data_IF_372281842672
#
_entry.id   IF_372281842672
#
_cell.length_a   1.000
_cell.length_b   1.000
_cell.length_c   1.000
_cell.angle_alpha   90.00
_cell.angle_beta   90.00
_cell.angle_gamma   90.00
#
_symmetry.space_group_name_H-M   'P 1'
#
loop_
_entity.id
_entity.type
_entity.pdbx_description
1 polymer ?
#
# COMPACT_ATOMS: atom_id res chain seq x y z
N UNK A 1 23.36 9.21 -7.50
CA UNK A 1 23.84 9.07 -5.91
C UNK A 1 24.03 8.19 -5.22
N UNK A 2 24.89 8.44 -4.41
CA UNK A 2 25.40 7.34 -3.06
C UNK A 2 24.55 7.85 -1.33
N UNK A 3 23.29 7.04 -1.58
CA UNK A 3 22.90 6.85 -0.12
C UNK A 3 23.07 6.83 1.51
N UNK A 4 23.68 5.68 1.18
CA UNK A 4 24.46 5.35 2.42
C UNK A 4 25.61 4.12 2.38
N UNK A 5 26.15 3.63 3.49
CA UNK A 5 27.17 2.25 4.33
C UNK A 5 25.76 1.61 4.80
N UNK A 6 25.26 0.66 4.64
CA UNK A 6 24.43 -0.32 5.71
C UNK A 6 25.61 -1.20 5.77
N UNK A 7 26.26 -1.40 7.51
CA UNK A 7 27.28 -2.39 7.47
C UNK A 7 28.18 -1.85 6.66
N UNK A 8 29.15 -3.00 6.74
CA UNK A 8 30.55 -3.25 6.08
C UNK A 8 30.13 -4.47 5.25
N UNK A 9 31.27 -4.76 4.52
CA UNK A 9 32.19 -5.71 3.80
C UNK A 9 31.90 -7.46 4.43
N UNK A 10 31.95 -7.47 6.11
CA UNK A 10 31.80 -8.35 6.39
C UNK A 10 30.28 -9.08 6.53
N UNK A 11 29.08 -7.99 6.42
CA UNK A 11 27.94 -8.29 6.65
C UNK A 11 27.07 -8.98 5.16
N UNK A 12 27.70 -7.65 4.04
CA UNK A 12 26.68 -7.99 2.47
C UNK A 12 27.77 -7.78 1.59
N UNK A 13 27.66 -8.43 0.27
CA UNK A 13 28.14 -8.28 -0.91
C UNK A 13 28.39 -6.79 -1.42
N UNK A 14 27.36 -5.68 -1.16
CA UNK A 14 26.92 -4.47 -1.25
C UNK A 14 26.36 -3.69 -0.11
N UNK A 15 27.58 -3.45 0.43
CA UNK A 15 27.59 -2.16 1.99
C UNK A 15 27.09 -1.04 1.50
N UNK A 16 27.95 -0.71 0.34
CA UNK A 16 27.58 0.67 -0.17
C UNK A 16 26.22 0.72 -1.20
N UNK A 17 25.29 1.47 -0.68
CA UNK A 17 23.77 1.64 -1.21
C UNK A 17 24.29 3.01 -2.43
N UNK A 18 23.61 2.42 -3.69
CA UNK A 18 23.70 3.90 -4.76
C UNK A 18 22.72 3.48 -5.57
N UNK A 19 21.84 5.13 -6.37
CA UNK A 19 21.10 4.90 -7.11
C UNK A 19 20.83 5.58 -7.94
N UNK A 20 20.17 5.06 -8.94
CA UNK A 20 19.92 6.57 -10.07
C UNK A 20 19.02 6.89 -9.39
N UNK A 21 18.31 8.53 -9.87
CA UNK A 21 17.43 8.96 -9.17
C UNK A 21 17.33 10.00 -10.44
N UNK A 22 16.35 10.27 -10.95
CA UNK A 22 15.86 10.86 -12.23
C UNK A 22 14.66 11.88 -11.94
N UNK A 23 14.43 13.21 -12.39
CA UNK A 23 14.50 14.34 -12.15
C UNK A 23 13.64 14.90 -13.64
N UNK A 24 12.79 15.48 -13.57
CA UNK A 24 11.69 15.52 -14.65
C UNK A 24 11.13 17.28 -14.25
N UNK A 25 11.43 17.92 -15.51
CA UNK A 25 11.41 19.12 -14.94
C UNK A 25 10.46 19.57 -16.30
N UNK A 26 9.31 19.89 -15.97
CA UNK A 26 8.49 20.78 -17.52
C UNK A 26 9.29 22.00 -17.89
N UNK A 27 8.91 22.25 -19.03
CA UNK A 27 8.98 23.86 -19.48
C UNK A 27 8.86 24.93 -19.05
N UNK A 28 7.59 24.54 -18.03
CA UNK A 28 6.47 25.68 -17.82
C UNK A 28 6.67 25.30 -16.28
N UNK A 29 6.99 25.50 -15.25
CA UNK A 29 6.56 24.92 -13.25
C UNK A 29 5.80 25.66 -13.14
N UNK A 30 4.54 25.30 -13.13
CA UNK A 30 3.26 25.98 -12.06
C UNK A 30 3.59 26.12 -10.77
N UNK A 31 3.88 24.50 -9.99
CA UNK A 31 4.01 23.68 -9.16
C UNK A 31 5.02 23.83 -8.37
N UNK A 32 5.92 24.94 -8.08
CA UNK A 32 7.52 24.43 -7.91
C UNK A 32 7.84 24.38 -6.44
N UNK A 33 6.70 24.31 -5.72
CA UNK A 33 6.65 24.14 -4.04
C UNK A 33 6.90 22.81 -4.04
N UNK A 34 6.26 21.99 -4.51
CA UNK A 34 5.40 20.73 -3.91
C UNK A 34 6.09 19.37 -5.24
N UNK A 35 7.19 18.39 -4.98
CA UNK A 35 7.73 17.64 -5.58
C UNK A 35 6.71 16.12 -5.58
N UNK A 36 6.64 15.48 -6.81
CA UNK A 36 6.32 13.76 -6.34
C UNK A 36 7.38 13.19 -6.39
N UNK A 37 7.85 12.34 -5.85
CA UNK A 37 8.37 11.58 -5.80
C UNK A 37 8.73 9.96 -5.70
N UNK A 38 8.45 9.11 -6.55
CA UNK A 38 8.33 8.05 -7.05
C UNK A 38 9.61 6.95 -6.17
N UNK A 39 9.47 5.89 -5.32
CA UNK A 39 10.14 4.94 -4.98
C UNK A 39 9.65 4.21 -6.32
N UNK A 40 10.98 3.67 -6.76
CA UNK A 40 10.52 2.50 -7.27
C UNK A 40 12.12 1.45 -7.07
N UNK A 41 11.45 0.18 -7.99
CA UNK A 41 12.16 -0.84 -8.10
C UNK A 41 13.34 -0.60 -8.92
N UNK A 42 13.89 -1.81 -9.36
CA UNK A 42 15.64 -2.19 -10.22
C UNK A 42 16.55 -2.80 -9.13
N UNK A 43 17.39 -3.18 -10.16
CA UNK A 43 18.83 -3.83 -9.48
C UNK A 43 19.69 -3.16 -9.34
N UNK A 44 20.83 -3.29 -9.00
CA UNK A 44 22.29 -2.66 -8.79
C UNK A 44 23.14 -3.24 -9.94
N UNK A 45 22.56 -3.87 -10.96
CA UNK A 45 23.10 -4.02 -12.16
C UNK A 45 22.92 -3.46 -13.41
N UNK A 46 21.19 -3.12 -13.30
CA UNK A 46 20.61 -2.45 -14.32
C UNK A 46 21.25 -0.67 -14.92
N UNK A 47 21.15 -1.20 -16.38
CA UNK A 47 21.45 0.18 -17.06
C UNK A 47 21.06 1.77 -16.38
N UNK A 48 21.73 2.74 -16.89
CA UNK A 48 20.56 4.06 -16.24
C UNK A 48 19.17 4.23 -16.97
N UNK A 49 18.39 4.77 -16.30
CA UNK A 49 16.89 4.71 -16.79
C UNK A 49 17.03 5.72 -18.61
N UNK A 50 16.34 5.14 -19.36
CA UNK A 50 16.24 6.64 -20.04
C UNK A 50 14.95 7.33 -20.56
N UNK A 51 13.75 7.03 -19.38
CA UNK A 51 12.72 7.05 -19.24
C UNK A 51 12.29 7.45 -17.88
N UNK A 52 11.80 8.42 -17.63
CA UNK A 52 11.58 8.62 -15.86
C UNK A 52 9.47 7.80 -16.18
N UNK A 53 9.27 7.69 -15.19
CA UNK A 53 7.85 6.89 -15.42
C UNK A 53 7.07 7.98 -14.57
N UNK A 54 7.61 8.93 -14.53
CA UNK A 54 6.92 10.10 -13.33
C UNK A 54 6.75 11.30 -14.66
N UNK A 55 7.36 11.30 -16.03
CA UNK A 55 7.09 12.43 -16.96
C UNK A 55 5.55 12.58 -17.54
N UNK A 56 4.73 11.83 -17.21
CA UNK A 56 3.60 12.17 -17.81
C UNK A 56 2.71 12.78 -16.43
N UNK A 57 2.84 12.63 -15.46
CA UNK A 57 2.68 13.38 -14.21
C UNK A 57 3.09 14.93 -14.14
N UNK A 58 4.39 14.67 -14.58
CA UNK A 58 5.09 16.13 -14.34
C UNK A 58 4.62 17.50 -15.45
N UNK A 59 3.86 16.70 -16.63
CA UNK A 59 3.54 17.17 -18.04
C UNK A 59 2.09 17.68 -17.77
N UNK A 60 1.25 17.14 -16.94
CA UNK A 60 0.11 17.40 -16.72
C UNK A 60 -0.45 18.12 -15.17
N UNK A 61 0.72 17.99 -14.68
CA UNK A 61 0.90 18.79 -13.73
C UNK A 61 1.21 20.31 -13.40
N UNK A 62 2.53 20.33 -14.39
CA UNK A 62 3.11 21.56 -14.88
C UNK A 62 4.33 21.48 -13.43
N UNK A 63 4.48 20.40 -12.70
CA UNK A 63 5.05 20.14 -11.66
C UNK A 63 6.52 19.48 -12.16
N UNK A 64 7.75 19.52 -11.06
CA UNK A 64 8.37 18.96 -10.86
C UNK A 64 8.37 17.65 -10.47
N UNK A 65 8.57 16.29 -10.93
CA UNK A 65 8.78 15.04 -10.43
C UNK A 65 10.32 13.86 -10.46
N UNK A 66 10.12 13.15 -9.53
CA UNK A 66 11.57 12.84 -9.43
C UNK A 66 11.24 11.13 -9.19
N UNK A 67 12.23 9.60 -9.57
CA UNK A 67 12.15 8.61 -9.32
C UNK A 67 13.14 8.37 -8.87
N UNK A 68 13.56 7.50 -7.59
CA UNK A 68 13.97 6.94 -7.27
C UNK A 68 14.51 5.13 -6.92
N UNK A 69 15.13 5.00 -8.10
CA UNK A 69 15.37 3.52 -7.84
C UNK A 69 16.43 2.56 -7.59
N UNK A 70 16.13 1.29 -7.69
CA UNK A 70 16.77 0.40 -6.59
C UNK A 70 16.86 0.44 -5.46
N UNK A 71 15.42 0.20 -5.18
CA UNK A 71 15.04 0.40 -3.63
C UNK A 71 13.98 -1.15 -3.17
N UNK A 72 15.10 -2.02 -2.73
CA UNK A 72 16.31 -1.97 -2.29
C UNK A 72 17.08 -1.69 -2.99
N UNK A 73 18.80 -1.57 -2.72
CA UNK A 73 19.61 -2.11 -3.92
C UNK A 73 20.19 -3.09 -4.01
N UNK A 74 19.39 -3.69 -4.79
CA UNK A 74 19.63 -6.07 -4.81
C UNK A 74 20.07 -5.45 -6.68
N UNK A 75 20.62 -6.99 -6.70
CA UNK A 75 20.27 -8.12 -5.90
C UNK A 75 21.95 -8.01 -5.05
N UNK A 76 21.99 -8.65 -3.70
CA UNK A 76 23.11 -9.14 -2.87
C UNK A 76 23.21 -10.16 -2.39
N UNK A 77 24.28 -10.57 -1.41
CA UNK A 77 24.41 -11.77 -1.00
C UNK A 77 24.59 -11.69 0.74
N UNK A 78 24.37 -12.42 1.69
CA UNK A 78 24.73 -11.75 2.73
C UNK A 78 25.59 -13.01 3.18
N UNK A 79 26.65 -12.99 3.70
CA UNK A 79 27.97 -13.76 4.17
C UNK A 79 27.62 -14.45 5.20
N UNK A 80 26.61 -14.19 6.34
CA UNK A 80 26.01 -15.18 7.10
C UNK A 80 24.86 -15.98 7.04
N UNK A 81 24.56 -15.88 5.34
CA UNK A 81 23.43 -17.02 5.04
C UNK A 81 24.09 -18.13 4.46
N UNK A 82 23.66 -19.18 5.42
CA UNK A 82 23.85 -20.81 5.27
C UNK A 82 23.91 -21.38 3.88
N UNK A 83 23.10 -20.60 2.89
CA UNK A 83 22.66 -20.93 1.63
C UNK A 83 22.96 -20.49 0.52
N UNK A 84 23.93 -19.39 1.11
CA UNK A 84 24.80 -18.11 0.24
C UNK A 84 24.22 -17.62 -0.89
N UNK A 85 22.93 -17.70 -1.19
CA UNK A 85 22.19 -17.56 -1.79
C UNK A 85 21.97 -15.82 -1.92
N UNK A 86 22.07 -15.36 -3.41
CA UNK A 86 21.88 -14.19 -4.27
C UNK A 86 20.71 -13.98 -4.09
N UNK A 87 19.98 -13.06 -3.16
CA UNK A 87 18.93 -12.60 -2.78
C UNK A 87 17.93 -11.19 -2.97
N UNK A 88 17.00 -11.13 -3.86
CA UNK A 88 16.16 -10.07 -3.94
C UNK A 88 14.92 -9.51 -3.83
N UNK A 89 14.23 -8.40 -3.76
CA UNK A 89 12.88 -8.45 -3.13
C UNK A 89 11.99 -8.99 -2.54
N UNK A 90 11.63 -9.65 -2.08
CA UNK A 90 11.17 -10.28 -0.65
C UNK A 90 11.80 -11.21 0.01
N UNK A 91 12.87 -12.02 -0.96
CA UNK A 91 13.89 -12.88 -0.12
C UNK A 91 14.84 -12.36 0.76
N UNK A 92 15.26 -10.81 0.69
CA UNK A 92 16.25 -10.27 0.80
C UNK A 92 15.19 -9.90 2.34
N UNK A 93 14.17 -9.28 2.43
CA UNK A 93 13.02 -8.80 3.76
C UNK A 93 12.90 -9.79 4.30
N UNK A 94 12.74 -11.04 3.65
CA UNK A 94 12.68 -12.60 4.93
C UNK A 94 13.67 -12.78 5.65
N UNK A 95 14.74 -12.77 4.37
CA UNK A 95 16.06 -13.27 5.24
C UNK A 95 16.85 -12.20 6.65
N UNK A 96 16.44 -10.90 6.51
CA UNK A 96 16.49 -9.95 7.45
C UNK A 96 15.29 -9.99 8.94
N UNK A 97 14.02 -10.45 8.34
CA UNK A 97 13.53 -10.38 9.46
C UNK A 97 13.89 -11.91 10.36
N UNK A 98 14.37 -13.13 9.73
CA UNK A 98 15.05 -14.22 10.25
C UNK A 98 16.20 -13.76 10.93
N UNK A 99 17.20 -12.95 10.54
CA UNK A 99 18.38 -12.58 11.37
C UNK A 99 17.95 -11.72 12.58
N UNK A 100 17.13 -10.66 12.50
CA UNK A 100 16.39 -10.32 13.45
C UNK A 100 15.89 -11.58 14.73
N UNK A 101 14.86 -12.20 13.99
CA UNK A 101 14.36 -13.25 14.87
C UNK A 101 15.69 -13.90 15.38
N UNK A 102 16.89 -14.20 14.86
CA UNK A 102 17.68 -15.28 15.41
C UNK A 102 18.47 -14.33 16.85
N UNK A 103 18.71 -13.06 16.31
CA UNK A 103 19.17 -12.32 17.27
C UNK A 103 18.49 -11.77 18.24
N UNK A 104 17.12 -12.68 18.79
CA UNK A 104 16.00 -12.36 19.40
C UNK A 104 15.72 -10.49 19.46
N UNK A 105 15.90 -9.94 18.33
CA UNK A 105 15.66 -8.35 18.29
C UNK A 105 16.64 -7.65 19.00
N UNK A 106 17.88 -7.74 19.23
CA UNK A 106 18.78 -6.76 19.87
C UNK A 106 19.29 -5.52 18.81
N UNK A 107 19.21 -6.12 17.59
CA UNK A 107 20.11 -5.22 16.81
C UNK A 107 18.87 -4.90 15.69
N UNK A 108 18.54 -3.81 15.63
CA UNK A 108 16.83 -3.34 14.41
C UNK A 108 17.49 -3.04 13.41
N UNK A 109 18.92 -2.77 13.22
CA UNK A 109 19.69 -2.11 12.11
C UNK A 109 19.65 -3.13 10.80
N UNK A 110 19.52 -4.42 11.42
CA UNK A 110 19.33 -5.39 10.21
C UNK A 110 18.65 -5.71 9.56
N UNK A 111 17.27 -5.01 9.73
CA UNK A 111 16.04 -5.04 9.32
C UNK A 111 15.96 -3.92 7.85
N UNK A 112 15.81 -4.73 6.74
CA UNK A 112 16.26 -3.82 5.38
C UNK A 112 15.08 -2.73 5.25
N UNK A 113 14.08 -2.40 5.51
CA UNK A 113 13.31 -1.05 6.15
C UNK A 113 13.90 0.01 6.16
N UNK A 114 15.17 -0.15 7.42
CA UNK A 114 15.81 0.93 7.58
C UNK A 114 16.57 1.52 6.42
N UNK A 115 17.17 0.59 5.93
CA UNK A 115 18.16 0.89 4.76
C UNK A 115 17.71 1.61 3.70
N UNK A 116 16.21 1.46 3.23
CA UNK A 116 15.47 1.75 2.03
C UNK A 116 14.36 3.10 2.40
N UNK A 117 14.35 3.18 3.84
CA UNK A 117 13.68 4.22 4.48
C UNK A 117 15.05 5.47 4.08
N UNK A 118 16.00 5.19 4.69
CA UNK A 118 17.19 6.22 4.52
C UNK A 118 17.43 6.69 3.35
N UNK A 119 17.87 5.69 2.17
CA UNK A 119 17.86 5.94 0.70
C UNK A 119 17.06 6.85 0.41
N UNK A 120 15.33 6.67 0.57
CA UNK A 120 14.13 7.95 0.06
C UNK A 120 14.75 8.99 0.96
N UNK A 121 14.72 9.49 2.08
CA UNK A 121 15.36 10.23 2.66
C UNK A 121 16.25 11.21 2.24
N UNK A 122 18.04 10.27 2.06
CA UNK A 122 18.79 11.26 0.95
C UNK A 122 18.18 11.47 -0.15
N UNK A 123 17.52 10.75 -0.93
CA UNK A 123 16.76 11.16 -2.36
C UNK A 123 16.14 12.80 -2.42
N UNK A 124 15.38 13.15 -1.45
CA UNK A 124 15.03 14.32 -1.03
C UNK A 124 15.81 14.92 -0.83
N UNK A 125 17.61 14.99 0.03
CA UNK A 125 18.04 15.64 0.25
C UNK A 125 18.96 16.04 -0.68
N UNK A 126 18.85 15.02 -2.10
CA UNK A 126 20.00 15.33 -3.49
C UNK A 126 18.76 16.04 -4.28
N UNK A 127 17.40 16.02 -4.26
CA UNK A 127 17.12 16.85 -4.91
C UNK A 127 16.59 18.45 -4.33
N UNK A 128 16.66 18.52 -3.40
CA UNK A 128 17.10 19.79 -2.85
C UNK A 128 18.05 20.36 -3.33
N UNK A 129 19.37 19.62 -3.28
CA UNK A 129 20.87 20.02 -2.98
C UNK A 129 21.07 20.28 -4.57
N UNK A 130 20.43 19.36 -5.68
CA UNK A 130 20.60 20.07 -6.87
C UNK A 130 20.14 21.03 -7.26
N UNK A 131 18.71 21.28 -6.81
CA UNK A 131 17.73 22.89 -7.41
C UNK A 131 18.71 23.89 -6.55
N UNK A 132 19.43 23.70 -5.35
CA UNK A 132 19.92 24.77 -4.90
C UNK A 132 21.24 25.20 -5.94
N UNK A 133 21.30 23.80 -6.28
CA UNK A 133 23.21 24.22 -7.54
C UNK A 133 22.50 24.37 -8.44
N UNK A 134 21.54 24.66 -9.00
CA UNK A 134 20.98 25.23 -10.72
C UNK A 134 20.67 26.20 -10.68
N UNK A 135 20.63 26.92 -9.35
CA UNK A 135 20.21 28.74 -8.76
C UNK A 135 18.42 28.86 -9.59
N UNK A 136 17.03 27.36 -9.39
CA UNK A 136 16.03 27.21 -9.19
C UNK A 136 15.76 27.15 -8.02
N UNK A 137 13.88 27.49 -7.77
CA UNK A 137 13.69 27.02 -6.75
C UNK A 137 13.65 26.00 -6.20
N UNK A 138 13.70 25.87 -5.26
CA UNK A 138 13.96 24.54 -4.22
C UNK A 138 12.43 23.76 -3.60
N UNK A 139 12.07 22.79 -4.22
CA UNK A 139 10.60 21.98 -3.08
C UNK A 139 10.97 22.47 -1.86
N UNK A 140 9.83 22.99 -1.37
CA UNK A 140 9.90 23.00 -0.07
C UNK A 140 9.29 21.52 0.54
N UNK A 141 8.15 21.02 -0.47
CA UNK A 141 7.46 19.71 0.39
C UNK A 141 7.54 18.59 -1.04
N UNK A 142 7.10 17.18 -0.37
CA UNK A 142 7.32 15.67 -1.39
C UNK A 142 5.48 15.24 -0.78
N UNK A 143 5.14 14.87 -1.91
CA UNK A 143 3.89 13.85 -1.95
C UNK A 143 5.09 12.46 -2.79
N UNK A 144 5.19 11.60 -1.40
CA UNK A 144 5.92 10.50 -2.13
C UNK A 144 4.88 9.26 -1.87
N UNK A 145 5.24 8.44 -3.60
CA UNK A 145 4.76 6.77 -3.65
C UNK A 145 5.78 5.60 -4.01
N UNK A 146 4.80 4.45 -3.57
CA UNK A 146 5.48 3.43 -3.97
C UNK A 146 4.86 2.07 -4.22
N UNK A 147 4.65 1.58 -4.80
CA UNK A 147 4.19 0.28 -4.92
C UNK A 147 5.18 -1.13 -4.18
N UNK A 148 4.43 -2.03 -3.16
CA UNK A 148 4.09 -3.32 -2.45
C UNK A 148 5.55 -2.86 -1.49
N UNK A 149 6.50 -3.72 -1.47
CA UNK A 149 7.73 -3.62 -0.74
C UNK A 149 8.17 -1.96 -0.70
N UNK A 150 7.50 -0.87 -1.87
CA UNK A 150 8.46 -0.03 -1.58
C UNK A 150 7.14 0.93 -1.36
N UNK A 151 5.91 0.33 -1.04
CA UNK A 151 4.65 1.55 -0.72
C UNK A 151 4.62 1.26 1.05
N UNK A 152 5.53 -0.01 1.42
CA UNK A 152 6.18 -0.08 2.92
C UNK A 152 6.69 1.29 3.18
N UNK A 153 7.95 0.96 1.94
CA UNK A 153 9.21 2.42 2.15
C UNK A 153 8.12 3.59 2.09
N UNK A 154 6.77 3.83 1.57
CA UNK A 154 6.51 5.37 1.46
C UNK A 154 5.77 5.60 2.98
N UNK A 155 5.19 4.23 3.33
CA UNK A 155 4.77 4.57 5.05
C UNK A 155 6.37 4.93 5.43
N UNK A 156 6.92 4.45 5.98
CA UNK A 156 7.94 4.71 6.75
C UNK A 156 8.72 6.05 6.45
N UNK A 157 9.08 6.29 5.58
CA UNK A 157 9.67 7.33 4.54
C UNK A 157 8.55 8.81 5.61
N UNK A 158 7.42 8.91 5.36
CA UNK A 158 6.15 9.66 5.81
C UNK A 158 6.09 9.51 6.89
N UNK A 159 6.49 8.85 7.71
CA UNK A 159 6.82 9.05 9.32
C UNK A 159 8.26 9.29 9.91
N UNK A 160 9.10 9.16 9.31
CA UNK A 160 10.51 9.77 9.50
C UNK A 160 10.77 11.41 9.13
N UNK A 161 10.55 11.64 7.73
CA UNK A 161 10.40 12.92 7.25
C UNK A 161 8.86 13.14 7.22
N UNK A 162 7.81 13.79 8.48
CA UNK A 162 6.85 14.06 8.62
C UNK A 162 6.82 15.59 8.23
N UNK A 163 8.07 16.13 8.08
CA UNK A 163 7.92 17.94 7.97
C UNK A 163 7.81 17.77 6.37
N UNK A 164 8.64 17.60 6.01
CA UNK A 164 8.42 17.65 4.47
C UNK A 164 7.81 16.57 3.51
N UNK A 165 7.36 15.19 4.18
CA UNK A 165 6.11 14.71 3.61
C UNK A 165 5.29 14.90 3.69
N UNK A 166 4.06 15.99 2.80
CA UNK A 166 2.87 16.39 3.10
C UNK A 166 1.91 15.49 2.44
N UNK A 167 2.25 13.93 1.78
CA UNK A 167 1.24 13.65 1.48
C UNK A 167 1.84 12.14 0.98
N UNK A 168 1.58 10.96 1.41
CA UNK A 168 1.80 9.55 0.96
C UNK A 168 0.78 8.91 0.02
N UNK A 169 1.33 7.84 -0.79
CA UNK A 169 0.85 7.40 -1.70
C UNK A 169 1.15 5.87 -1.66
N UNK A 170 0.69 5.33 -0.86
CA UNK A 170 1.48 3.78 -0.48
C UNK A 170 0.76 2.92 -1.86
N UNK A 171 0.81 2.59 -2.85
CA UNK A 171 -0.03 1.73 -3.65
C UNK A 171 0.64 -0.18 -3.24
N UNK A 172 -0.68 -0.68 -3.49
CA UNK A 172 -0.46 -2.21 -2.99
C UNK A 172 -0.10 -2.17 -1.96
N UNK A 173 -0.10 -1.67 -0.82
CA UNK A 173 0.24 -1.67 0.70
C UNK A 173 -0.30 -1.80 1.56
N UNK A 174 -1.45 -2.09 2.25
CA UNK A 174 -2.08 -1.77 3.26
C UNK A 174 -2.05 -2.94 4.53
N UNK A 175 -0.65 -3.73 4.52
CA UNK A 175 -0.52 -4.65 5.49
C UNK A 175 0.12 -3.39 6.76
N UNK A 176 -0.96 -3.09 7.17
CA UNK A 176 -1.20 -2.44 8.69
C UNK A 176 -1.57 -3.26 9.65
N UNK A 177 -1.12 -2.83 11.09
CA UNK A 177 -1.31 -3.32 12.49
C UNK A 177 -1.21 -5.22 12.16
N UNK A 178 0.26 -5.38 11.81
CA UNK A 178 0.51 -6.42 11.34
C UNK A 178 0.39 -7.83 11.76
N UNK A 179 0.12 -8.11 13.06
CA UNK A 179 -0.72 -9.14 13.58
C UNK A 179 -1.61 -9.99 13.61
N UNK A 180 -2.78 -8.79 13.97
CA UNK A 180 -4.39 -9.20 13.55
C UNK A 180 -4.74 -9.37 12.31
N UNK A 181 -3.74 -8.05 11.10
CA UNK A 181 -3.82 -8.42 9.65
C UNK A 181 -3.57 -9.99 9.22
N UNK A 182 -1.93 -10.54 9.44
CA UNK A 182 -1.89 -11.62 9.49
C UNK A 182 -3.00 -12.82 9.79
N UNK A 183 -3.38 -12.86 11.17
CA UNK A 183 -4.27 -13.65 11.48
C UNK A 183 -5.39 -13.99 10.76
N UNK A 184 -6.02 -12.84 10.32
CA UNK A 184 -7.42 -12.28 9.48
C UNK A 184 -6.81 -13.29 8.06
N UNK A 185 -5.53 -12.88 7.62
CA UNK A 185 -4.87 -13.99 6.40
C UNK A 185 -5.00 -15.26 6.58
N UNK A 186 -4.59 -15.74 7.70
CA UNK A 186 -4.28 -17.26 7.84
C UNK A 186 -5.61 -17.92 8.35
N UNK A 187 -6.61 -17.19 8.77
CA UNK A 187 -8.01 -17.36 9.06
C UNK A 187 -9.20 -17.48 7.48
N UNK A 188 -8.75 -16.51 6.77
CA UNK A 188 -9.50 -16.57 5.69
C UNK A 188 -8.98 -17.88 4.61
N UNK A 189 -7.68 -17.93 4.47
CA UNK A 189 -7.42 -18.64 3.39
C UNK A 189 -7.32 -20.16 3.88
N UNK A 190 -7.17 -20.33 5.30
CA UNK A 190 -6.99 -21.82 5.96
C UNK A 190 -5.19 -21.93 5.64
N UNK A 191 -4.11 -21.16 5.77
CA UNK A 191 -2.64 -21.28 5.31
C UNK A 191 -2.31 -19.60 4.83
N UNK A 192 -1.21 -20.00 4.20
CA UNK A 192 -0.79 -18.61 3.85
C UNK A 192 -0.68 -18.62 2.49
N UNK A 193 -0.71 -17.23 1.73
CA UNK A 193 -0.94 -16.71 0.03
C UNK A 193 -0.06 -17.54 -0.16
N UNK A 194 0.82 -18.31 -1.23
CA UNK A 194 1.49 -18.18 -2.47
C UNK A 194 2.87 -17.29 -2.23
N UNK A 195 2.02 -16.32 -3.03
CA UNK A 195 2.88 -14.63 -3.08
C UNK A 195 3.95 -14.60 -1.26
N UNK A 196 3.61 -15.55 -0.13
CA UNK A 196 4.57 -15.59 1.03
C UNK A 196 5.48 -16.36 0.67
N UNK A 197 6.21 -17.20 -0.49
CA UNK A 197 6.99 -17.93 -0.53
C UNK A 197 7.68 -17.98 0.23
N UNK A 198 8.95 -16.43 -0.03
CA UNK A 198 10.18 -16.74 0.28
C UNK A 198 10.32 -16.26 2.13
N UNK A 199 8.87 -15.88 2.65
CA UNK A 199 9.03 -16.06 4.32
C UNK A 199 8.62 -16.99 4.66
N UNK A 200 7.72 -18.18 4.15
CA UNK A 200 7.64 -19.79 4.30
C UNK A 200 8.93 -20.33 4.06
N UNK A 201 9.63 -19.81 3.22
CA UNK A 201 10.79 -20.62 3.11
C UNK A 201 11.49 -20.55 4.47
N UNK A 202 11.89 -19.18 4.91
CA UNK A 202 12.85 -19.00 5.92
C UNK A 202 12.34 -19.06 7.24
N UNK A 203 10.78 -19.75 7.35
CA UNK A 203 10.15 -19.78 8.53
C UNK A 203 10.06 -19.12 9.39
N UNK A 204 9.70 -17.98 8.69
CA UNK A 204 8.71 -16.68 8.99
C UNK A 204 7.70 -17.23 9.84
N UNK A 205 6.53 -17.70 9.10
CA UNK A 205 5.57 -17.86 8.90
C UNK A 205 5.06 -18.62 10.39
N UNK A 206 6.63 -19.31 11.33
CA UNK A 206 5.87 -19.65 12.62
C UNK A 206 6.22 -18.78 13.86
N UNK A 207 6.49 -17.41 13.64
CA UNK A 207 6.67 -16.27 14.36
C UNK A 207 5.16 -15.51 13.94
N UNK A 208 4.62 -14.98 12.92
CA UNK A 208 3.31 -14.72 12.92
C UNK A 208 2.40 -14.08 14.20
N UNK A 209 2.16 -15.29 14.77
CA UNK A 209 1.45 -15.16 15.95
C UNK A 209 2.28 -15.57 17.15
N UNK A 210 3.84 -14.41 16.80
CA UNK A 210 4.38 -14.50 18.61
C UNK A 210 4.56 -13.34 19.20
N UNK A 211 5.28 -13.04 20.60
CA UNK A 211 5.87 -11.43 21.03
C UNK A 211 7.00 -11.27 20.39
N UNK A 212 7.50 -12.22 19.08
CA UNK A 212 8.90 -11.60 18.73
C UNK A 212 8.39 -10.94 17.27
N UNK A 213 7.23 -10.87 16.63
CA UNK A 213 6.26 -10.83 15.72
C UNK A 213 5.97 -9.62 15.93
N UNK A 214 5.44 -9.47 17.44
CA UNK A 214 5.12 -8.36 17.89
C UNK A 214 6.51 -7.09 17.76
N UNK A 215 7.27 -7.64 18.37
CA UNK A 215 8.76 -7.25 18.40
C UNK A 215 9.31 -6.31 17.05
N UNK A 216 9.07 -6.73 15.85
CA UNK A 216 9.36 -6.75 14.87
C UNK A 216 8.44 -5.79 14.08
N UNK A 217 7.44 -5.85 14.50
CA UNK A 217 6.22 -4.82 13.91
C UNK A 217 6.15 -3.03 15.10
N UNK A 218 7.05 -3.35 15.89
CA UNK A 218 7.47 -2.14 16.63
C UNK A 218 8.35 -1.34 15.96
N UNK A 219 8.82 -2.07 15.38
CA UNK A 219 10.22 -1.47 14.59
C UNK A 219 9.82 -0.85 12.80
N UNK A 220 8.83 -1.76 12.58
CA UNK A 220 8.40 -1.97 10.73
C UNK A 220 7.10 -1.25 10.69
N UNK A 221 6.01 -1.61 11.28
CA UNK A 221 4.51 -1.53 11.01
C UNK A 221 4.70 -0.01 10.87
N UNK A 222 3.83 0.40 10.04
CA UNK A 222 3.69 1.53 10.11
C UNK A 222 2.45 2.12 11.11
N UNK A 223 1.65 1.14 11.57
CA UNK A 223 0.43 1.46 12.15
C UNK A 223 0.97 1.73 14.35
N UNK A 224 2.62 1.23 14.36
CA UNK A 224 3.79 1.55 15.11
C UNK A 224 3.73 3.15 15.06
N UNK A 225 3.36 4.12 14.06
CA UNK A 225 3.88 5.15 13.88
C UNK A 225 2.74 6.12 14.07
N UNK A 226 1.39 6.08 13.80
CA UNK A 226 0.11 6.37 13.44
C UNK A 226 0.54 8.04 13.76
N UNK A 227 0.58 8.25 14.97
CA UNK A 227 1.42 9.61 15.58
C UNK A 227 2.01 10.78 14.42
N UNK A 228 2.95 10.07 14.08
CA UNK A 228 3.83 10.61 12.77
C UNK A 228 3.14 11.28 11.99
N UNK A 229 1.90 10.61 11.52
CA UNK A 229 1.02 11.27 10.13
C UNK A 229 0.24 12.39 10.40
N UNK A 230 0.03 13.39 11.24
CA UNK A 230 -0.99 13.98 11.66
C UNK A 230 -1.00 15.14 10.67
N UNK A 231 0.07 15.62 10.61
CA UNK A 231 0.26 16.51 9.05
C UNK A 231 0.17 16.19 7.63
N UNK A 232 0.15 14.50 7.37
CA UNK A 232 0.03 14.00 5.96
C UNK A 232 -0.89 13.42 5.79
N UNK A 233 -1.02 13.76 4.17
CA UNK A 233 -2.21 13.02 3.90
C UNK A 233 -1.83 11.97 3.42
N UNK A 234 -2.80 10.78 3.29
CA UNK A 234 -2.81 9.17 3.25
C UNK A 234 -3.53 8.73 1.95
N UNK A 235 -3.11 8.58 0.46
CA UNK A 235 -3.77 8.09 -0.09
C UNK A 235 -3.46 6.46 -0.59
N UNK A 236 -4.29 5.93 -0.15
CA UNK A 236 -3.82 3.62 -0.48
C UNK A 236 -4.60 3.83 -1.80
N UNK A 237 -3.75 3.59 -2.73
CA UNK A 237 -4.43 2.44 -3.77
C UNK A 237 -4.06 1.09 -3.96
N UNK A 238 -5.45 0.26 -3.99
CA UNK A 238 -5.19 -1.84 -4.03
C UNK A 238 -6.00 -2.04 -4.50
N UNK A 239 -5.74 -3.15 -4.99
CA UNK A 239 -6.59 -3.59 -5.92
C UNK A 239 -6.74 -4.90 -5.08
N UNK A 240 -8.76 -4.80 -5.40
CA UNK A 240 -9.76 -5.76 -5.21
C UNK A 240 -9.25 -7.29 -5.22
N UNK A 241 -8.69 -7.85 -5.67
CA UNK A 241 -7.94 -8.90 -5.96
C UNK A 241 -6.40 -9.34 -5.73
N UNK A 242 -5.80 -8.35 -5.05
CA UNK A 242 -4.33 -8.81 -4.29
C UNK A 242 -4.20 -10.14 -4.01
N UNK A 243 -3.38 -10.65 -4.30
CA UNK A 243 -2.10 -12.31 -3.82
C UNK A 243 -1.76 -11.69 -2.59
N UNK A 244 -1.36 -10.66 -2.44
CA UNK A 244 -0.56 -10.69 -1.28
C UNK A 244 -1.59 -10.18 0.06
N UNK A 245 -2.63 -8.71 -0.35
CA UNK A 245 -3.24 -8.34 1.04
C UNK A 245 -4.80 -8.53 0.49
N UNK A 246 -5.56 -8.84 1.51
CA UNK A 246 -6.76 -9.08 1.32
C UNK A 246 -7.74 -8.37 1.41
N UNK A 247 -9.01 -7.84 0.63
CA UNK A 247 -9.69 -6.80 0.23
C UNK A 247 -10.03 -5.97 1.58
N UNK A 248 -9.91 -6.62 2.96
CA UNK A 248 -10.55 -6.01 3.88
C UNK A 248 -9.27 -6.04 5.14
N UNK A 249 -8.46 -5.74 4.51
CA UNK A 249 -7.29 -5.22 5.29
C UNK A 249 -7.22 -4.18 6.26
N UNK A 250 -8.07 -3.17 5.56
CA UNK A 250 -8.03 -1.78 6.51
C UNK A 250 -9.23 -1.97 7.80
N UNK A 251 -10.12 -3.27 7.75
CA UNK A 251 -10.55 -3.21 9.11
C UNK A 251 -9.50 -3.70 10.52
N UNK A 252 -8.74 -4.16 10.01
CA UNK A 252 -7.42 -3.43 11.21
C UNK A 252 -6.83 -2.44 11.85
N UNK A 253 -6.87 -1.37 10.66
CA UNK A 253 -6.13 -0.07 11.05
C UNK A 253 -6.83 1.34 10.58
N UNK A 254 -8.45 0.94 9.60
CA UNK A 254 -8.47 2.40 9.19
C UNK A 254 -9.25 2.93 10.15
N UNK A 255 -9.84 2.91 11.06
CA UNK A 255 -10.55 3.63 12.14
C UNK A 255 -9.51 4.56 12.91
N UNK A 256 -8.29 3.96 13.40
CA UNK A 256 -6.96 4.68 13.76
C UNK A 256 -6.55 5.86 12.52
N UNK A 257 -6.70 5.22 11.92
CA UNK A 257 -5.68 6.05 10.68
C UNK A 257 -6.86 7.12 10.25
N UNK A 258 -7.86 7.33 10.07
CA UNK A 258 -8.94 8.35 9.79
C UNK A 258 -8.54 9.38 10.85
N UNK A 259 -8.42 9.19 11.81
CA UNK A 259 -8.25 10.38 13.50
C UNK A 259 -6.82 10.68 13.66
N UNK A 260 -6.21 10.07 12.95
CA UNK A 260 -4.48 10.37 13.30
C UNK A 260 -3.77 11.00 11.92
N UNK A 261 -4.61 11.09 10.85
CA UNK A 261 -4.04 11.71 9.83
C UNK A 261 -4.53 13.01 9.12
N UNK A 262 -3.68 13.74 8.31
CA UNK A 262 -4.08 15.21 8.08
C UNK A 262 -5.08 14.82 6.97
N UNK A 263 -5.80 13.56 6.65
CA UNK A 263 -7.02 13.51 6.11
C UNK A 263 -6.39 11.82 5.51
N UNK A 264 -7.52 10.59 5.20
CA UNK A 264 -7.46 9.25 4.69
C UNK A 264 -7.90 9.01 3.26
N UNK A 265 -7.77 8.70 2.23
CA UNK A 265 -8.18 8.16 1.25
C UNK A 265 -7.99 7.17 0.94
N UNK A 266 -8.74 5.79 0.14
CA UNK A 266 -8.92 4.99 -0.72
C UNK A 266 -9.26 4.92 -1.79
N UNK A 267 -8.82 4.19 -2.70
CA UNK A 267 -9.04 3.72 -3.81
C UNK A 267 -8.81 2.52 -3.87
N UNK A 268 -9.93 1.15 -4.01
CA UNK A 268 -9.79 -0.17 -4.35
C UNK A 268 -10.06 -0.37 -5.35
N UNK A 269 -9.35 -0.75 -6.74
CA UNK A 269 -9.83 -1.17 -8.27
C UNK A 269 -10.43 -2.43 -7.93
N UNK A 270 -11.41 -2.66 -8.90
CA UNK A 270 -11.72 -4.16 -9.15
C UNK A 270 -11.54 -4.75 -9.56
N UNK A 271 -11.52 -5.92 -9.70
CA UNK A 271 -10.70 -7.04 -10.87
C UNK A 271 -8.74 -7.01 -11.18
N UNK A 272 -8.27 -6.42 -10.39
CA UNK A 272 -6.86 -5.75 -10.26
C UNK A 272 -6.43 -6.60 -9.27
N UNK A 273 -4.75 -7.76 -9.48
CA UNK A 273 -4.63 -8.16 -8.39
C UNK A 273 -3.18 -7.16 -7.93
N UNK A 274 -2.13 -8.01 -7.21
CA UNK A 274 -1.24 -6.98 -6.76
C UNK A 274 -0.44 -6.20 -8.04
N UNK A 275 -0.46 -6.39 -9.17
CA UNK A 275 -0.10 -5.22 -10.22
C UNK A 275 -1.73 -4.08 -10.79
N UNK A 276 -1.35 -3.41 -10.02
CA UNK A 276 -2.90 -2.50 -10.33
C UNK A 276 -2.71 -1.48 -11.78
N UNK A 277 -3.73 -1.15 -12.48
CA UNK A 277 -3.79 -0.20 -13.61
C UNK A 277 -4.46 0.61 -13.44
N UNK A 278 -4.61 1.76 -13.96
CA UNK A 278 -6.05 2.80 -14.07
C UNK A 278 -6.03 3.40 -12.88
N UNK A 279 -4.81 4.12 -12.30
CA UNK A 279 -4.90 4.79 -11.37
C UNK A 279 -4.31 6.17 -11.56
N UNK A 280 -3.99 6.34 -12.21
CA UNK A 280 -3.28 7.16 -13.12
C UNK A 280 -3.62 8.82 -12.89
N UNK A 281 -5.18 8.84 -13.21
CA UNK A 281 -5.87 10.03 -13.10
C UNK A 281 -5.99 10.61 -11.55
N UNK A 282 -6.45 9.32 -10.80
CA UNK A 282 -6.61 9.69 -9.18
C UNK A 282 -5.23 9.97 -8.79
N UNK A 283 -4.44 9.57 -9.27
CA UNK A 283 -3.00 9.91 -8.44
C UNK A 283 -2.76 11.94 -8.83
N UNK A 284 -3.10 11.69 -10.30
CA UNK A 284 -2.68 12.87 -10.69
C UNK A 284 -3.72 14.64 -10.25
N UNK A 285 -4.87 13.72 -9.81
CA UNK A 285 -6.33 14.43 -9.07
C UNK A 285 -5.71 15.13 -7.65
N UNK A 286 -5.28 13.70 -6.83
CA UNK A 286 -4.74 13.71 -5.79
C UNK A 286 -3.38 14.70 -5.27
N UNK A 287 -2.92 14.58 -6.15
CA UNK A 287 -1.33 15.13 -6.25
C UNK A 287 -1.79 16.94 -6.04
N UNK A 288 -3.01 17.22 -7.38
CA UNK A 288 -2.84 18.23 -7.81
C UNK A 288 -3.09 18.92 -6.67
N UNK A 289 -4.44 18.44 -5.75
CA UNK A 289 -4.99 18.68 -5.24
C UNK A 289 -4.52 19.09 -4.16
N UNK A 290 -3.51 18.47 -3.49
CA UNK A 290 -2.22 19.05 -2.50
C UNK A 290 -1.47 19.79 -2.49
N UNK A 291 -0.63 20.02 -3.57
CA UNK A 291 0.04 21.15 -4.11
C UNK A 291 -0.59 22.13 -4.34
N UNK A 292 -1.83 22.53 -5.11
CA UNK A 292 -2.53 24.03 -4.82
C UNK A 292 -3.36 24.16 -3.85
N UNK A 293 -3.15 22.92 -2.47
CA UNK A 293 -4.15 23.13 -1.32
C UNK A 293 -5.44 23.20 -1.60
N UNK A 294 -5.76 22.55 -2.26
CA UNK A 294 -7.36 22.35 -2.58
C UNK A 294 -8.12 21.58 -1.89
N UNK A 295 -9.07 21.74 -1.11
CA UNK A 295 -9.95 20.34 -0.41
C UNK A 295 -9.84 18.98 -1.04
N UNK A 296 -9.81 17.88 -0.63
CA UNK A 296 -10.03 17.13 -1.06
C UNK A 296 -11.53 16.43 -1.15
N UNK A 297 -12.51 15.76 -1.58
CA UNK A 297 -13.91 15.73 -1.80
C UNK A 297 -13.69 14.42 0.05
N UNK A 298 -14.80 14.79 0.43
CA UNK A 298 -15.30 14.30 1.91
C UNK A 298 -15.93 12.99 1.73
N UNK A 299 -15.75 11.94 1.93
CA UNK A 299 -16.66 10.74 2.09
C UNK A 299 -16.44 10.10 3.23
N UNK A 300 -17.46 9.60 4.09
CA UNK A 300 -17.61 9.13 5.60
C UNK A 300 -18.64 7.94 5.20
N UNK A 301 -18.44 6.91 5.96
CA UNK A 301 -19.10 5.61 5.87
C UNK A 301 -19.19 4.96 6.87
N UNK A 302 -20.36 4.11 7.42
CA UNK A 302 -20.52 3.16 8.14
C UNK A 302 -20.78 1.85 7.66
N UNK A 303 -19.90 1.03 8.15
CA UNK A 303 -20.64 -1.04 7.89
C UNK A 303 -21.14 -1.54 8.87
N UNK A 304 -22.79 -1.59 8.90
CA UNK A 304 -23.54 -2.45 9.61
C UNK A 304 -23.76 -4.02 8.95
N UNK A 305 -24.49 -5.11 9.86
CA UNK A 305 -23.92 -5.99 9.50
C UNK A 305 -25.40 -6.23 10.40
N UNK A 306 -26.73 -6.96 9.78
CA UNK A 306 -28.01 -7.93 10.52
C UNK A 306 -27.86 -9.23 10.49
N UNK A 307 -29.14 -9.71 10.73
CA UNK A 307 -29.37 -11.06 10.60
C UNK A 307 -29.28 -11.50 9.09
N UNK A 308 -29.75 -11.06 8.24
CA UNK A 308 -30.11 -11.09 7.08
C UNK A 308 -29.03 -10.53 5.64
N UNK A 309 -28.79 -9.50 5.89
CA UNK A 309 -27.87 -8.55 4.93
C UNK A 309 -26.49 -7.76 5.73
N UNK A 310 -25.71 -7.34 5.26
CA UNK A 310 -24.53 -5.52 5.35
C UNK A 310 -25.13 -4.88 4.57
N UNK A 311 -24.76 -3.49 5.23
CA UNK A 311 -25.30 -2.41 4.65
C UNK A 311 -24.22 -1.22 4.91
N UNK A 312 -23.51 -0.79 3.88
CA UNK A 312 -22.38 0.50 3.42
C UNK A 312 -23.33 1.77 3.81
N UNK A 313 -23.32 2.31 4.30
CA UNK A 313 -24.13 3.56 4.43
C UNK A 313 -23.26 4.70 4.37
N UNK A 314 -23.06 5.58 2.78
CA UNK A 314 -21.90 6.48 2.80
C UNK A 314 -22.62 8.00 2.56
N UNK A 315 -21.88 8.69 2.99
CA UNK A 315 -22.24 10.21 3.20
C UNK A 315 -21.10 11.12 2.80
N UNK A 316 -21.64 11.68 1.55
CA UNK A 316 -20.31 12.68 1.04
C UNK A 316 -20.81 14.44 0.88
N UNK A 317 -19.84 14.76 1.34
CA UNK A 317 -20.22 15.87 1.66
C UNK A 317 -19.09 17.13 0.78
N UNK A 318 -19.91 17.88 0.07
CA UNK A 318 -19.38 18.55 -1.22
C UNK A 318 -19.54 19.98 -0.61
N UNK A 319 -19.39 20.44 0.80
CA UNK A 319 -19.46 21.94 1.02
C UNK A 319 -17.88 22.33 0.86
N UNK A 320 -17.88 23.72 1.40
CA UNK A 320 -16.88 24.49 1.28
C UNK A 320 -15.50 24.34 0.19
N UNK A 321 -16.62 24.35 -1.00
CA UNK A 321 -15.59 23.98 -2.47
C UNK A 321 -15.06 22.53 -2.72
N UNK A 322 -15.45 21.81 -1.84
CA UNK A 322 -15.12 20.28 -2.26
C UNK A 322 -16.01 20.13 -3.84
N UNK A 323 -15.40 19.20 -4.54
CA UNK A 323 -16.40 18.59 -5.55
C UNK A 323 -17.71 17.54 -5.48
N UNK A 324 -18.63 18.00 -5.75
CA UNK A 324 -19.67 17.06 -6.18
C UNK A 324 -19.36 15.86 -6.64
N UNK A 325 -19.80 14.61 -5.50
CA UNK A 325 -19.93 13.36 -6.96
C UNK A 325 -20.34 13.53 -8.44
N UNK A 326 -19.68 12.97 -9.52
CA UNK A 326 -20.12 12.53 -10.44
C UNK A 326 -20.72 11.44 -11.03
N UNK A 327 -20.17 10.47 -10.29
CA UNK A 327 -20.86 9.02 -9.88
C UNK A 327 -20.83 8.99 -9.27
N UNK A 328 -21.50 7.45 -8.22
CA UNK A 328 -21.78 6.65 -7.37
C UNK A 328 -22.28 5.31 -7.45
N UNK A 329 -21.63 4.43 -7.39
CA UNK A 329 -21.43 2.76 -7.97
C UNK A 329 -20.58 2.18 -7.01
N UNK A 330 -20.94 0.57 -6.86
CA UNK A 330 -20.87 0.04 -5.81
C UNK A 330 -19.87 -1.58 -6.68
N UNK A 331 -19.28 -2.24 -6.48
CA UNK A 331 -18.86 -3.43 -6.96
C UNK A 331 -18.91 -4.57 -5.72
N UNK A 332 -19.48 -5.82 -6.43
CA UNK A 332 -19.60 -7.13 -5.59
C UNK A 332 -18.60 -8.04 -6.16
N UNK A 333 -18.26 -9.45 -5.37
CA UNK A 333 -17.86 -10.08 -5.59
C UNK A 333 -18.40 -11.26 -4.56
N UNK A 334 -17.80 -12.48 -5.12
CA UNK A 334 -18.31 -13.66 -4.57
C UNK A 334 -17.33 -14.64 -4.57
N UNK A 335 -16.81 -15.61 -3.38
CA UNK A 335 -15.56 -16.69 -3.52
C UNK A 335 -15.86 -17.61 -4.64
N UNK A 336 -15.18 -18.28 -4.95
CA UNK A 336 -14.94 -18.91 -6.61
C UNK A 336 -16.10 -20.13 -5.56
N UNK A 337 -14.97 -20.71 -3.99
CA UNK A 337 -15.60 -22.09 -3.23
C UNK A 337 -16.03 -21.58 -2.01
N UNK A 338 -16.67 -23.04 -1.32
CA UNK A 338 -16.96 -22.63 0.03
C UNK A 338 -16.20 -22.57 0.94
N UNK A 339 -14.48 -23.24 0.41
CA UNK A 339 -13.48 -23.82 1.59
C UNK A 339 -12.42 -22.75 2.57
N UNK A 340 -12.80 -21.07 1.36
CA UNK A 340 -11.98 -20.25 1.69
C UNK A 340 -12.55 -18.78 1.92
N UNK A 341 -12.09 -18.04 2.30
CA UNK A 341 -13.11 -16.83 2.10
C UNK A 341 -11.86 -15.67 1.35
N UNK A 342 -11.81 -16.24 -0.20
CA UNK A 342 -10.64 -15.78 -1.09
C UNK A 342 -10.98 -15.48 -1.95
N UNK A 343 -10.60 -14.20 -1.96
CA UNK A 343 -11.06 -12.70 -2.97
C UNK A 343 -9.72 -12.48 -4.07
N UNK A 344 -8.83 -13.37 -3.82
CA UNK A 344 -7.44 -12.90 -4.65
C UNK A 344 -8.04 -13.54 -6.39
N UNK A 345 -6.88 -12.86 -7.02
CA UNK A 345 -7.04 -13.24 -8.47
C UNK A 345 -6.08 -14.52 -9.11
N UNK A 346 -5.25 -14.95 -8.19
CA UNK A 346 -4.87 -16.18 -7.97
C UNK A 346 -4.64 -16.88 -7.00
N UNK A 347 -4.35 -17.89 -6.73
CA UNK A 347 -4.19 -18.92 -6.16
C UNK A 347 -3.31 -20.31 -6.11
N UNK A 348 -3.02 -20.96 -5.50
CA UNK A 348 -1.95 -22.24 -5.58
C UNK A 348 -3.12 -23.25 -5.96
N UNK A 349 -2.64 -24.10 -6.74
CA UNK A 349 -3.41 -25.81 -7.20
C UNK A 349 -2.78 -26.45 -6.00
N UNK A 350 -3.55 -26.68 -5.01
CA UNK A 350 -2.86 -27.68 -4.08
C UNK A 350 -2.55 -28.97 -4.32
N UNK A 351 -2.97 -29.44 -6.06
CA UNK A 351 -2.88 -30.98 -6.86
C UNK A 351 -1.85 -30.88 -7.08
N UNK A 352 -0.86 -30.09 -7.96
CA UNK A 352 0.04 -29.55 -8.48
C UNK A 352 0.87 -28.34 -8.55
N UNK A 353 0.90 -27.75 -7.34
CA UNK A 353 1.63 -26.99 -7.06
C UNK A 353 2.04 -25.49 -7.55
N UNK A 354 1.23 -25.73 -9.03
CA UNK A 354 0.74 -24.59 -9.78
C UNK A 354 0.12 -23.12 -9.66
N UNK A 355 0.41 -22.44 -10.19
CA UNK A 355 -0.24 -20.79 -9.29
C UNK A 355 -1.69 -20.57 -10.49
N UNK A 356 -2.81 -20.94 -10.29
CA UNK A 356 -3.73 -20.64 -11.35
C UNK A 356 -4.44 -19.59 -10.83
N UNK A 357 -5.33 -19.12 -12.15
CA UNK A 357 -6.36 -18.10 -12.17
C UNK A 357 -7.33 -18.96 -10.96
N UNK A 358 -7.91 -17.81 -9.85
CA UNK A 358 -8.93 -17.60 -9.29
C UNK A 358 -9.73 -17.28 -9.91
N UNK A 359 -10.85 -17.77 -9.96
CA UNK A 359 -12.47 -17.02 -11.24
C UNK A 359 -13.17 -16.39 -10.29
N UNK A 360 -12.47 -15.17 -9.05
CA UNK A 360 -12.95 -14.32 -8.66
C UNK A 360 -13.77 -12.55 -9.33
N UNK A 361 -14.64 -12.76 -9.80
CA UNK A 361 -14.99 -11.02 -10.63
C UNK A 361 -15.61 -10.19 -9.47
N UNK A 362 -15.28 -8.79 -9.49
CA UNK A 362 -16.20 -7.65 -9.00
C UNK A 362 -16.66 -7.70 -10.08
N UNK A 363 -18.01 -7.20 -10.00
CA UNK A 363 -18.91 -6.80 -10.44
C UNK A 363 -19.80 -5.37 -10.21
N UNK A 364 -19.83 -4.94 -11.09
CA UNK A 364 -20.90 -3.75 -10.46
C UNK A 364 -22.13 -3.78 -10.07
N UNK A 365 -22.53 -3.24 -9.04
CA UNK A 365 -24.10 -3.39 -8.45
C UNK A 365 -24.51 -2.07 -8.16
N UNK A 366 -25.93 -2.23 -8.48
CA UNK A 366 -26.95 -1.13 -7.98
C UNK A 366 -26.36 0.03 -6.59
N UNK A 367 -26.13 1.02 -6.03
CA UNK A 367 -26.03 1.97 -4.93
C UNK A 367 -27.37 2.17 -5.15
N UNK A 368 -28.35 2.23 -3.78
CA UNK A 368 -29.50 3.43 -3.63
C UNK A 368 -29.21 4.68 -2.84
N UNK A 369 -29.60 5.88 -3.84
CA UNK A 369 -29.53 6.80 -3.16
C UNK A 369 -30.12 7.73 -2.65
N UNK A 370 -30.34 7.76 -0.96
CA UNK A 370 -31.32 8.26 -0.35
C UNK A 370 -31.50 9.59 -0.13
N UNK A 371 -31.05 10.26 -0.26
CA UNK A 371 -31.47 11.61 -0.72
C UNK A 371 -30.01 12.66 -0.39
N UNK A 372 -30.56 14.01 -0.67
CA UNK A 372 -29.23 15.38 -0.67
C UNK A 372 -29.86 16.13 0.53
N UNK A 373 -29.57 17.07 0.87
CA UNK A 373 -29.78 17.90 2.35
C UNK A 373 -28.31 18.95 2.12
N UNK A 374 -28.76 20.39 1.52
CA UNK A 374 -27.52 20.93 1.17
C UNK A 374 -26.37 20.60 0.63
N UNK A 375 -25.51 20.78 0.77
CA UNK A 375 -24.28 20.26 0.25
C UNK A 375 -23.88 18.97 1.06
N UNK A 376 -24.77 18.29 0.71
CA UNK A 376 -24.34 16.54 1.44
C UNK A 376 -25.34 15.76 0.93
N UNK A 377 -24.89 14.23 0.29
CA UNK A 377 -25.54 13.25 -0.74
C UNK A 377 -25.10 12.35 0.19
N UNK A 378 -26.08 11.41 0.63
CA UNK A 378 -26.33 9.99 1.48
C UNK A 378 -26.58 8.89 0.57
N UNK A 379 -26.06 7.55 0.58
CA UNK A 379 -25.85 6.71 -0.28
C UNK A 379 -25.69 5.48 0.68
N UNK A 380 -26.84 4.17 0.48
CA UNK A 380 -26.40 3.17 0.80
C UNK A 380 -25.80 1.99 -0.25
N UNK A 381 -25.48 0.78 0.05
CA UNK A 381 -25.50 -0.29 -0.48
C UNK A 381 -25.54 -1.59 0.22
N UNK A 382 -26.60 -2.45 -0.20
CA UNK A 382 -27.28 -3.63 0.63
C UNK A 382 -26.61 -4.77 0.19
N UNK A 383 -25.79 -5.38 0.91
CA UNK A 383 -25.33 -6.64 0.48
C UNK A 383 -25.79 -7.71 1.35
N UNK A 384 -26.44 -9.14 0.59
CA UNK A 384 -27.48 -10.18 1.31
C UNK A 384 -26.42 -11.02 1.77
N UNK A 385 -26.41 -11.78 2.58
CA UNK A 385 -25.57 -12.70 3.82
C UNK A 385 -26.09 -14.28 2.76
N UNK A 386 -24.86 -14.73 1.87
CA UNK A 386 -25.35 -15.70 1.10
C UNK A 386 -25.50 -17.15 2.46
N UNK A 387 -26.67 -18.14 1.97
CA UNK A 387 -27.15 -18.55 2.70
C UNK A 387 -26.36 -20.24 2.40
N UNK A 388 -25.39 -20.28 1.38
CA UNK A 388 -24.91 -21.42 0.62
C UNK A 388 -23.57 -21.93 1.05
N UNK A 389 -22.80 -21.13 1.73
CA UNK A 389 -21.45 -21.38 2.79
C UNK A 389 -20.39 -20.61 1.68
N UNK A 390 -21.08 -19.53 0.34
CA UNK A 390 -19.78 -18.73 -0.06
C UNK A 390 -19.49 -17.37 1.09
N UNK A 391 -18.39 -16.84 0.54
CA UNK A 391 -18.77 -15.49 0.78
C UNK A 391 -18.91 -14.21 0.27
N UNK A 392 -19.89 -13.60 0.54
CA UNK A 392 -19.84 -12.07 -0.58
C UNK A 392 -18.80 -11.05 -0.04
N UNK A 393 -18.15 -10.09 -0.47
CA UNK A 393 -17.23 -8.83 -0.49
C UNK A 393 -17.74 -7.65 -1.23
N UNK A 394 -18.08 -6.44 -1.29
CA UNK A 394 -18.80 -5.67 -1.63
C UNK A 394 -18.06 -4.04 -1.37
N UNK A 395 -17.81 -2.45 -2.00
CA UNK A 395 -17.00 -1.58 -1.37
C UNK A 395 -18.30 -0.78 -2.31
N UNK A 396 -18.32 0.30 -2.08
CA UNK A 396 -19.06 1.48 -2.88
C UNK A 396 -17.84 2.30 -3.07
N UNK A 397 -18.09 2.96 -4.30
CA UNK A 397 -17.28 3.67 -5.30
C UNK A 397 -17.72 5.28 -5.42
N UNK A 398 -17.16 6.46 -5.09
CA UNK A 398 -17.59 7.64 -5.80
C UNK A 398 -16.45 8.63 -6.26
N UNK A 399 -17.09 8.95 -8.05
CA UNK A 399 -16.06 9.24 -8.81
C UNK A 399 -16.07 11.09 -8.73
N UNK A 400 -15.43 11.64 -8.84
CA UNK A 400 -14.85 13.37 -8.84
C UNK A 400 -14.36 13.89 -9.48
N UNK A 401 -15.19 15.03 -10.44
CA UNK A 401 -14.05 15.94 -11.37
C UNK A 401 -13.13 16.60 -10.47
N UNK A 402 -11.77 15.95 -11.02
CA UNK A 402 -10.69 16.81 -10.13
C UNK A 402 -10.32 17.91 -10.93
N UNK A 403 -9.33 18.44 -10.96
CA UNK A 403 -8.49 19.49 -11.56
C UNK A 403 -7.84 19.05 -12.57
N UNK A 404 -7.64 20.48 -13.87
CA UNK A 404 -7.39 19.87 -15.27
C UNK A 404 -7.54 18.64 -15.73
N UNK A 405 -9.01 18.47 -15.49
CA UNK A 405 -9.56 17.11 -16.60
C UNK A 405 -9.43 16.18 -15.87
N UNK A 406 -8.55 15.60 -14.77
CA UNK A 406 -8.38 14.72 -14.07
C UNK A 406 -9.94 13.75 -13.10
N UNK A 407 -9.81 12.87 -13.01
CA UNK A 407 -10.61 12.03 -12.17
C UNK A 407 -10.22 11.54 -11.16
N UNK A 408 -11.00 11.97 -10.01
CA UNK A 408 -10.54 11.27 -8.83
C UNK A 408 -11.62 10.45 -8.37
N UNK A 409 -11.51 8.95 -7.82
CA UNK A 409 -11.92 7.98 -7.84
C UNK A 409 -11.71 7.72 -6.22
N UNK A 410 -12.57 7.60 -5.28
CA UNK A 410 -12.48 6.76 -3.97
C UNK A 410 -13.30 6.02 -3.90
N UNK A 411 -13.36 5.12 -2.72
CA UNK A 411 -13.63 3.95 -2.29
C UNK A 411 -14.39 4.04 -1.17
N UNK A 412 -15.13 3.33 -0.05
CA UNK A 412 -15.13 2.84 1.04
C UNK A 412 -14.45 1.83 1.33
N UNK A 413 -14.18 1.16 2.45
CA UNK A 413 -13.69 -0.36 2.82
C UNK A 413 -14.39 -1.07 1.94
N UNK A 414 -14.12 -2.57 2.49
CA UNK A 414 -14.91 -3.73 2.13
C UNK A 414 -15.36 -3.91 3.04
N UNK A 415 -17.20 -4.62 3.11
CA UNK A 415 -17.65 -4.87 3.77
C UNK A 415 -17.76 -7.09 3.35
N UNK A 416 -17.14 -7.92 3.94
CA UNK A 416 -17.34 -9.38 3.47
C UNK A 416 -18.51 -9.73 4.61
N UNK A 417 -19.70 -10.67 3.72
CA UNK A 417 -20.44 -11.41 4.51
C UNK A 417 -20.44 -12.79 3.95
N UNK A 418 -20.56 -13.99 4.81
CA UNK A 418 -21.01 -13.68 6.70
C UNK A 418 -19.83 -13.22 6.93
N UNK A 419 -19.57 -12.22 8.37
CA UNK A 419 -18.24 -12.06 8.91
C UNK A 419 -17.51 -12.94 9.79
N UNK A 420 -17.69 -14.30 8.83
CA UNK A 420 -17.28 -15.42 9.39
C UNK A 420 -16.02 -15.95 8.87
N UNK A 421 -14.81 -17.05 9.51
CA UNK A 421 -14.07 -17.67 8.82
C UNK A 421 -14.05 -18.89 8.76
N UNK A 422 -13.28 -19.38 7.93
CA UNK A 422 -13.19 -20.98 7.28
C UNK A 422 -12.42 -21.78 9.05
N UNK A 423 -11.14 -21.11 9.44
CA UNK A 423 -10.42 -21.70 10.13
C UNK A 423 -10.31 -20.64 11.57
N UNK A 424 -9.80 -21.12 12.44
CA UNK A 424 -9.61 -20.44 13.63
C UNK A 424 -7.84 -20.25 13.33
N UNK A 425 -7.25 -19.28 14.32
CA UNK A 425 -6.32 -18.54 14.29
C UNK A 425 -5.10 -19.73 14.54
N UNK A 426 -4.14 -19.66 14.33
CA UNK A 426 -2.91 -20.59 14.31
C UNK A 426 -2.04 -20.23 15.52
N UNK A 427 -1.18 -20.91 16.04
CA UNK A 427 -0.29 -20.88 17.91
C UNK A 427 0.77 -21.68 17.35
N UNK A 428 2.18 -21.03 17.65
CA UNK A 428 3.05 -21.90 17.92
C UNK A 428 3.35 -22.65 16.41
N UNK A 429 3.64 -23.79 16.53
CA UNK A 429 3.93 -24.54 15.20
C UNK A 429 2.88 -24.83 14.34
N UNK A 430 1.45 -24.73 14.63
CA UNK A 430 0.93 -24.64 13.46
C UNK A 430 1.08 -23.21 12.60
N UNK A 431 1.16 -22.34 13.25
CA UNK A 431 1.57 -20.87 12.41
C UNK A 431 2.44 -21.61 11.14
N UNK A 432 3.37 -22.48 11.46
CA UNK A 432 4.19 -22.81 10.03
C UNK A 432 3.40 -22.82 8.96
N UNK A 433 2.11 -23.24 9.24
CA UNK A 433 0.82 -23.89 7.98
C UNK A 433 1.46 -24.42 6.41
N UNK A 434 0.78 -23.94 5.39
CA UNK A 434 1.11 -24.45 4.26
C UNK A 434 0.62 -23.08 3.23
N UNK A 435 1.13 -23.02 2.43
CA UNK A 435 1.32 -22.21 1.13
C UNK A 435 -1.06 -22.65 0.56
N UNK A 436 -1.10 -21.60 0.02
CA UNK A 436 -2.32 -21.85 -0.58
C UNK A 436 -2.52 -21.29 -1.57
#
# INVERSE_FOLDING_TARGET
>A
MTSQQWFDESFSSHPIWWHYLTITVPRSIRRYRTTFLLINQGDNTDAMPTTDPMTNLALRTDSITATIYQIPNQPFRFWNDPLNKLRDEDALIAWTWKKFFDINGTDPKVLLRFPMTKAVVRAMDTIEQFFKQQHITVPEEFVIGGASKRGWTTWTTAAVDNTRVVAAVPIVMDLLNLRPSMMSHYRSLGGWTFAFNDYYEMNITRYMNSSMFDKLAEMVDPYSFLDRYSNTKIFQLQGAGDEFFLPDSEDFFWNDLQVTTGGSYLRRIPNTGHSIKGYEDSLASFYLSVADRIPLPSMKWTRNVNGTHGIIHAIVDFSAGRPKPTDVSAYQARTSDTLRRDFRRAKLDQSNGNVVINPVIWSNTAVQFEGQIGSTASYSLIVPIPTDGHWVAAFLQATFSGREGTILTLTTETIILPNTYPVQECHDQECYGKLV
#
